data_IF_877085500806
#
_entry.id   IF_877085500806
#
_cell.length_a   1.000
_cell.length_b   1.000
_cell.length_c   1.000
_cell.angle_alpha   90.00
_cell.angle_beta   90.00
_cell.angle_gamma   90.00
#
_symmetry.space_group_name_H-M   'P 1'
#
loop_
_entity.id
_entity.type
_entity.pdbx_description
1 polymer ?
#
# COMPACT_ATOMS: atom_id res chain seq x y z
N UNK A 1 35.16 10.74 10.64
CA UNK A 1 34.55 12.53 10.60
C UNK A 1 33.60 12.37 11.67
N UNK A 2 34.69 13.08 13.01
CA UNK A 2 33.49 13.43 14.08
C UNK A 2 32.89 14.39 14.12
N UNK A 3 31.85 14.60 13.80
CA UNK A 3 31.17 16.32 13.92
C UNK A 3 31.43 17.05 15.27
N UNK A 4 32.36 17.86 15.62
CA UNK A 4 32.79 18.82 16.44
C UNK A 4 31.26 18.86 17.16
N UNK A 5 31.08 18.00 18.62
CA UNK A 5 30.63 18.79 19.50
C UNK A 5 30.64 19.92 20.11
N UNK A 6 29.81 20.64 19.62
CA UNK A 6 29.69 21.87 20.76
C UNK A 6 28.42 22.18 21.26
N UNK A 7 27.80 21.97 22.30
CA UNK A 7 26.98 21.61 23.31
C UNK A 7 26.01 23.12 23.07
N UNK A 8 24.73 22.69 21.84
CA UNK A 8 23.75 22.79 21.71
C UNK A 8 22.66 22.42 21.90
N UNK A 9 21.98 22.10 23.06
CA UNK A 9 20.75 21.34 23.19
C UNK A 9 19.91 21.64 21.98
N UNK A 10 19.52 21.01 20.79
CA UNK A 10 18.49 20.93 19.95
C UNK A 10 17.56 22.15 20.18
N UNK A 11 17.43 23.35 19.82
CA UNK A 11 16.09 24.54 20.11
C UNK A 11 14.80 23.72 20.08
N UNK A 12 13.88 23.82 21.08
CA UNK A 12 13.01 23.01 21.67
C UNK A 12 12.15 23.37 20.24
N UNK A 13 12.29 23.90 19.50
CA UNK A 13 11.68 24.24 18.17
C UNK A 13 12.03 23.33 17.20
N UNK A 14 13.15 23.20 17.24
CA UNK A 14 13.64 22.31 16.09
C UNK A 14 13.54 20.93 16.23
N UNK A 15 13.84 20.43 17.85
CA UNK A 15 13.09 19.24 18.10
C UNK A 15 11.95 19.19 17.79
N UNK A 16 10.78 19.61 18.09
CA UNK A 16 9.67 19.42 17.61
C UNK A 16 9.16 19.16 16.64
N UNK A 17 9.64 19.72 15.68
CA UNK A 17 9.66 19.83 14.32
C UNK A 17 10.13 18.14 13.48
N UNK A 18 11.07 18.10 14.19
CA UNK A 18 12.13 17.11 13.95
C UNK A 18 11.16 15.62 14.49
N UNK A 19 10.47 15.67 15.50
CA UNK A 19 9.23 15.00 15.90
C UNK A 19 8.25 14.31 15.10
N UNK A 20 7.41 15.80 14.59
CA UNK A 20 6.56 16.08 13.59
C UNK A 20 6.97 15.27 12.47
N UNK A 21 7.91 15.46 11.99
CA UNK A 21 8.85 14.80 10.38
C UNK A 21 8.91 13.46 10.57
N UNK A 22 9.74 12.83 11.87
CA UNK A 22 9.57 11.14 12.07
C UNK A 22 8.21 11.09 12.29
N UNK A 23 7.45 11.97 12.78
CA UNK A 23 5.73 10.94 12.37
C UNK A 23 4.87 10.88 11.29
N UNK A 24 5.54 11.46 10.55
CA UNK A 24 5.07 11.80 9.64
C UNK A 24 5.64 11.05 8.20
N UNK A 25 7.19 10.78 8.13
CA UNK A 25 7.80 9.65 7.67
C UNK A 25 7.38 8.27 7.84
N UNK A 26 7.23 8.07 9.11
CA UNK A 26 6.73 6.67 9.40
C UNK A 26 5.31 6.38 9.34
N UNK A 27 5.08 7.55 9.05
CA UNK A 27 2.94 7.28 8.12
C UNK A 27 3.24 6.56 7.02
N UNK A 28 4.25 7.78 6.14
CA UNK A 28 4.33 8.01 4.65
C UNK A 28 5.00 6.02 4.66
N UNK A 29 5.93 5.92 5.09
CA UNK A 29 6.63 4.50 4.83
C UNK A 29 5.62 3.21 5.52
N UNK A 30 4.70 3.46 5.99
CA UNK A 30 3.83 2.21 6.58
C UNK A 30 2.47 2.35 5.57
N UNK A 31 1.75 3.68 4.63
CA UNK A 31 1.62 3.44 3.94
C UNK A 31 1.40 3.04 2.57
N UNK A 32 3.27 3.42 1.91
CA UNK A 32 3.59 2.74 1.11
C UNK A 32 3.34 1.61 1.02
N UNK A 33 4.03 0.70 2.38
CA UNK A 33 4.48 -0.45 2.21
C UNK A 33 2.89 -1.41 2.00
N UNK A 34 1.61 -0.67 2.84
CA UNK A 34 0.54 -1.37 3.27
C UNK A 34 -0.58 -1.35 1.27
N UNK A 35 0.41 0.00 0.40
CA UNK A 35 -0.14 0.18 -0.73
C UNK A 35 0.72 -1.31 -1.63
N UNK A 36 2.15 -1.46 -1.35
CA UNK A 36 2.84 -2.46 -2.29
C UNK A 36 2.50 -3.70 -1.83
N UNK A 37 2.29 -4.15 -0.44
CA UNK A 37 1.42 -5.46 -0.13
C UNK A 37 0.18 -6.01 -0.98
N UNK A 38 -0.57 -4.58 -0.74
CA UNK A 38 -1.98 -5.03 -1.30
C UNK A 38 -1.60 -5.22 -3.47
N UNK A 39 -1.10 -4.27 -3.37
CA UNK A 39 -0.39 -4.61 -4.99
C UNK A 39 0.12 -5.71 -5.24
N UNK A 40 1.06 -6.40 -4.36
CA UNK A 40 1.58 -7.88 -4.36
C UNK A 40 0.88 -9.07 -4.56
N UNK A 41 -1.05 -8.89 -3.78
CA UNK A 41 -1.36 -9.79 -3.58
C UNK A 41 -2.49 -9.71 -5.27
N UNK A 42 -1.84 -9.87 -5.60
CA UNK A 42 -2.78 -9.51 -7.37
C UNK A 42 -3.42 -10.97 -7.69
N UNK A 43 -2.41 -12.25 -7.02
CA UNK A 43 -2.79 -13.60 -7.48
C UNK A 43 -3.73 -14.45 -6.42
N UNK A 44 -4.29 -13.30 -5.84
CA UNK A 44 -5.36 -13.68 -4.99
C UNK A 44 -6.63 -12.64 -4.63
N UNK A 45 -7.12 -12.79 -5.61
CA UNK A 45 -8.27 -11.78 -5.35
C UNK A 45 -9.29 -11.76 -4.47
N UNK A 46 -9.82 -13.16 -3.81
CA UNK A 46 -10.16 -13.31 -2.66
C UNK A 46 -9.88 -12.53 -1.65
N UNK A 47 -8.94 -12.85 -1.01
CA UNK A 47 -7.88 -12.17 0.23
C UNK A 47 -8.99 -10.52 0.48
N UNK A 48 -8.16 -9.89 -1.00
CA UNK A 48 -8.98 -8.77 -0.68
C UNK A 48 -10.16 -8.07 -0.76
N UNK A 49 -11.08 -9.37 -1.19
CA UNK A 49 -12.17 -8.91 -1.16
C UNK A 49 -12.77 -8.75 -0.21
N UNK A 50 -12.29 -10.28 0.96
CA UNK A 50 -12.57 -10.38 2.50
C UNK A 50 -11.98 -9.05 3.09
N UNK A 51 -11.16 -8.15 3.02
CA UNK A 51 -10.63 -7.42 3.81
C UNK A 51 -10.87 -6.05 3.38
N UNK A 52 -12.07 -5.95 2.16
CA UNK A 52 -12.46 -4.81 1.57
C UNK A 52 -14.08 -4.98 2.51
N UNK A 53 -14.71 -6.52 2.22
CA UNK A 53 -16.01 -6.76 3.01
C UNK A 53 -15.94 -5.48 4.50
N UNK A 54 -15.19 -6.17 4.93
CA UNK A 54 -14.58 -6.24 6.63
C UNK A 54 -15.23 -4.33 6.48
N UNK A 55 -14.06 -3.48 5.55
CA UNK A 55 -13.79 -2.12 5.85
C UNK A 55 -15.61 -1.85 5.12
N UNK A 56 -15.83 -2.39 4.13
CA UNK A 56 -17.47 -1.86 4.21
C UNK A 56 -18.53 -2.47 5.63
N UNK A 57 -18.61 -3.77 6.11
CA UNK A 57 -19.18 -3.70 7.17
C UNK A 57 -18.93 -3.22 7.88
N UNK A 58 -17.67 -2.22 8.26
CA UNK A 58 -17.74 -1.39 9.31
C UNK A 58 -18.16 0.16 8.89
N UNK A 59 -18.10 0.46 7.88
CA UNK A 59 -18.54 1.76 7.87
C UNK A 59 -19.82 1.63 7.40
N UNK A 60 -20.72 0.67 7.18
CA UNK A 60 -21.93 0.33 7.58
C UNK A 60 -22.26 0.60 9.06
N UNK A 61 -21.94 0.00 9.72
CA UNK A 61 -22.03 0.24 11.42
C UNK A 61 -21.40 1.90 11.73
N UNK A 62 -20.83 2.32 11.21
CA UNK A 62 -20.81 3.65 11.52
C UNK A 62 -19.41 4.15 10.69
N UNK A 63 -19.16 5.53 11.52
CA UNK A 63 -18.24 6.12 10.32
C UNK A 63 -16.52 5.86 10.05
N UNK A 64 -16.50 5.21 9.13
CA UNK A 64 -14.59 5.11 8.73
C UNK A 64 -13.86 5.96 9.43
N UNK A 65 -12.45 5.51 10.11
CA UNK A 65 -11.65 6.77 10.15
C UNK A 65 -10.92 7.11 9.03
N UNK A 66 -10.15 8.74 8.76
CA UNK A 66 -9.59 8.91 7.30
C UNK A 66 -9.06 8.06 6.93
N UNK A 67 -8.04 7.06 7.83
CA UNK A 67 -7.16 6.14 7.58
C UNK A 67 -7.86 4.60 6.41
N UNK A 68 -9.34 4.79 7.66
CA UNK A 68 -9.98 3.29 7.06
C UNK A 68 -10.25 3.70 5.62
N UNK A 69 -10.71 4.95 5.25
CA UNK A 69 -11.47 5.70 3.85
C UNK A 69 -10.26 5.15 3.03
N UNK A 70 -8.57 5.72 3.30
CA UNK A 70 -7.79 5.72 2.35
C UNK A 70 -7.41 4.16 2.08
N UNK A 71 -7.02 3.02 2.80
CA UNK A 71 -6.99 1.85 3.23
C UNK A 71 -8.42 1.07 1.96
N UNK A 72 -9.24 1.65 2.13
CA UNK A 72 -10.63 1.21 1.74
C UNK A 72 -10.62 1.27 -0.20
N UNK A 73 -10.08 2.11 0.16
CA UNK A 73 -10.14 3.08 -1.54
C UNK A 73 -8.90 1.99 -2.42
N UNK A 74 -7.12 2.01 -1.43
CA UNK A 74 -6.20 0.70 -2.06
C UNK A 74 -6.75 -0.31 -2.31
N UNK A 75 -7.36 -1.25 -1.51
CA UNK A 75 -7.92 -2.52 -1.11
C UNK A 75 -9.39 -2.33 -3.03
N UNK A 76 -10.14 -1.46 -2.85
CA UNK A 76 -10.73 -1.08 -4.11
C UNK A 76 -9.87 -1.11 -5.33
N UNK A 77 -8.81 -0.73 -5.51
CA UNK A 77 -8.44 -0.09 -6.63
C UNK A 77 -7.47 -1.69 -7.10
N UNK A 78 -6.49 -2.10 -5.68
CA UNK A 78 -5.79 -3.67 -5.96
C UNK A 78 -6.51 -4.77 -6.76
N UNK A 79 -8.16 -4.88 -5.76
CA UNK A 79 -8.83 -5.71 -6.34
C UNK A 79 -9.36 -5.78 -7.55
N UNK A 80 -9.81 -4.34 -8.22
CA UNK A 80 -10.04 -4.02 -9.99
C UNK A 80 -9.11 -4.80 -10.45
N UNK A 81 -7.42 -4.77 -10.27
CA UNK A 81 -6.77 -4.37 -10.56
C UNK A 81 -6.26 -5.95 -11.08
N UNK A 82 -6.62 -6.75 -10.38
CA UNK A 82 -6.03 -8.20 -9.51
C UNK A 82 -7.63 -9.09 -10.96
N UNK A 83 -8.76 -8.40 -10.26
CA UNK A 83 -9.58 -8.70 -11.74
C UNK A 83 -9.65 -8.59 -13.38
N UNK A 84 -8.61 -7.26 -13.33
CA UNK A 84 -8.39 -7.20 -14.99
C UNK A 84 -6.87 -8.20 -15.25
N UNK A 85 -6.29 -8.36 -14.34
CA UNK A 85 -5.30 -9.40 -14.59
C UNK A 85 -5.73 -10.61 -14.83
N UNK A 86 -6.33 -11.15 -14.28
CA UNK A 86 -7.00 -12.52 -14.17
C UNK A 86 -7.91 -12.21 -15.34
N UNK A 87 -8.68 -11.86 -16.01
CA UNK A 87 -9.27 -11.61 -17.38
C UNK A 87 -8.59 -11.56 -18.76
N UNK A 88 -7.05 -10.60 -18.48
CA UNK A 88 -5.74 -10.54 -19.27
C UNK A 88 -5.48 -11.99 -19.69
N UNK A 89 -5.32 -12.39 -18.45
CA UNK A 89 -4.45 -13.85 -18.26
C UNK A 89 -5.16 -15.19 -19.04
N UNK A 90 -6.45 -14.66 -18.85
CA UNK A 90 -7.55 -15.76 -19.28
C UNK A 90 -7.57 -15.85 -20.77
N UNK A 91 -7.33 -14.10 -21.35
CA UNK A 91 -7.78 -14.12 -22.77
C UNK A 91 -6.05 -14.47 -23.59
N UNK A 92 -5.18 -14.48 -22.62
CA UNK A 92 -3.52 -14.99 -23.22
C UNK A 92 -3.27 -16.49 -22.86
N UNK A 93 -4.34 -17.14 -22.48
CA UNK A 93 -4.27 -18.49 -22.48
C UNK A 93 -4.26 -19.23 -23.84
N UNK A 94 -4.88 -18.87 -24.62
CA UNK A 94 -4.90 -20.12 -25.74
C UNK A 94 -3.64 -19.74 -26.46
N UNK A 95 -2.30 -18.92 -25.89
CA UNK A 95 -0.99 -18.73 -26.81
C UNK A 95 -0.18 -19.20 -26.01
N UNK A 96 0.59 -20.80 -26.23
CA UNK A 96 1.51 -21.43 -25.15
C UNK A 96 3.05 -20.13 -25.11
N UNK A 97 3.05 -20.08 -24.13
CA UNK A 97 4.08 -19.15 -23.62
C UNK A 97 5.74 -19.86 -24.43
N UNK A 98 5.96 -20.72 -25.71
CA UNK A 98 6.59 -21.46 -26.33
C UNK A 98 6.49 -21.16 -27.60
N UNK A 99 7.03 -20.23 -28.22
CA UNK A 99 7.66 -20.01 -29.58
C UNK A 99 8.88 -20.60 -29.20
N UNK A 100 9.29 -21.67 -30.15
CA UNK A 100 10.71 -22.14 -30.19
C UNK A 100 11.19 -20.70 -30.83
N UNK A 101 12.48 -19.92 -30.23
CA UNK A 101 13.43 -19.00 -31.18
C UNK A 101 13.78 -20.50 -32.64
N UNK A 102 13.42 -19.91 -33.94
CA UNK A 102 13.79 -20.31 -34.83
C UNK A 102 15.23 -20.25 -35.03
N UNK A 103 15.95 -21.16 -35.17
CA UNK A 103 17.62 -20.64 -34.88
C UNK A 103 17.85 -20.81 -36.54
#
# INVERSE_FOLDING_TARGET
>A
MKTKGGRHAMNPADAFRKQQRKKEIARNKAERQYIRDAYGRKDKPQELREELKELIDLEANGNLSKLQKIRKKVLQEAYDAALKRQKVRRALAPYPRSYPLRL
#
